data_IF_779687009392
#
_entry.id   IF_779687009392
#
_cell.length_a   1.000
_cell.length_b   1.000
_cell.length_c   1.000
_cell.angle_alpha   90.00
_cell.angle_beta   90.00
_cell.angle_gamma   90.00
#
_symmetry.space_group_name_H-M   'P 1'
#
loop_
_entity.id
_entity.type
_entity.pdbx_description
1 polymer ?
#
# COMPACT_ATOMS: atom_id res chain seq x y z
N UNK A 1 16.71 4.51 -7.63
CA UNK A 1 15.84 5.42 -7.51
C UNK A 1 15.82 6.40 -7.45
N UNK A 2 16.59 7.60 -7.07
CA UNK A 2 16.56 9.10 -7.63
C UNK A 2 15.98 9.08 -9.33
N UNK A 3 16.83 8.35 -10.28
CA UNK A 3 16.54 8.28 -11.87
C UNK A 3 14.86 7.73 -12.09
N UNK A 4 14.76 6.77 -11.38
CA UNK A 4 12.93 6.22 -11.57
C UNK A 4 12.56 7.00 -11.39
N UNK A 5 12.38 8.06 -10.41
CA UNK A 5 11.33 9.80 -9.99
C UNK A 5 11.60 10.55 -10.95
N UNK A 6 12.66 10.91 -11.29
CA UNK A 6 12.70 11.88 -12.05
C UNK A 6 11.84 11.52 -13.56
N UNK A 7 12.39 10.47 -14.33
CA UNK A 7 12.06 9.92 -15.06
C UNK A 7 10.20 9.46 -15.12
N UNK A 8 9.76 9.40 -13.93
CA UNK A 8 7.91 8.99 -13.19
C UNK A 8 7.39 10.63 -13.21
N UNK A 9 8.39 11.62 -12.44
CA UNK A 9 7.91 12.50 -12.14
C UNK A 9 7.78 13.31 -13.53
N UNK A 10 8.78 13.63 -14.90
CA UNK A 10 8.37 13.83 -15.93
C UNK A 10 7.76 13.43 -17.14
N UNK A 11 7.06 11.91 -16.88
CA UNK A 11 6.22 11.32 -17.37
C UNK A 11 4.76 11.75 -16.84
N UNK A 12 4.37 12.13 -15.74
CA UNK A 12 3.75 12.30 -14.90
C UNK A 12 3.21 13.74 -15.47
N UNK A 13 3.95 14.70 -15.49
CA UNK A 13 3.42 16.11 -15.53
C UNK A 13 3.13 16.28 -17.10
N UNK A 14 3.88 15.42 -18.10
CA UNK A 14 3.29 15.21 -19.50
C UNK A 14 1.79 14.97 -19.42
N UNK A 15 1.23 14.01 -18.95
CA UNK A 15 -0.13 13.65 -19.17
C UNK A 15 -1.46 14.51 -18.13
N UNK A 16 -2.14 15.00 -19.18
CA UNK A 16 -3.31 16.19 -18.73
C UNK A 16 -4.16 15.27 -18.12
N UNK A 17 -4.35 14.22 -17.83
CA UNK A 17 -5.24 13.11 -16.67
C UNK A 17 -4.63 12.93 -16.03
N UNK A 18 -3.71 13.44 -15.17
CA UNK A 18 -2.86 12.42 -14.40
C UNK A 18 -3.82 12.15 -13.35
N UNK A 19 -4.50 12.45 -12.29
CA UNK A 19 -5.36 11.74 -11.62
C UNK A 19 -6.29 11.13 -11.92
N UNK A 20 -6.75 10.65 -13.18
CA UNK A 20 -7.53 9.83 -13.48
C UNK A 20 -7.17 8.53 -13.82
N UNK A 21 -6.02 9.16 -14.16
CA UNK A 21 -4.75 7.45 -14.64
C UNK A 21 -4.15 7.04 -13.65
N UNK A 22 -3.80 7.52 -12.33
CA UNK A 22 -3.10 7.03 -11.01
C UNK A 22 -4.16 7.04 -10.18
N UNK A 23 -5.89 7.09 -10.39
CA UNK A 23 -6.47 6.03 -9.90
C UNK A 23 -6.77 6.79 -8.33
N UNK A 24 -6.48 8.03 -8.83
CA UNK A 24 -6.60 9.31 -7.54
C UNK A 24 -8.04 10.08 -7.15
N UNK A 25 -9.03 8.93 -7.49
CA UNK A 25 -10.71 9.09 -7.30
C UNK A 25 -10.97 9.05 -6.31
N UNK A 26 -12.55 9.77 -5.92
CA UNK A 26 -12.61 10.15 -4.09
C UNK A 26 -13.38 8.95 -3.96
N UNK A 27 -13.54 8.52 -2.85
CA UNK A 27 -14.17 7.37 -2.37
C UNK A 27 -14.84 6.89 -1.65
N UNK A 28 -16.03 6.65 -0.94
CA UNK A 28 -17.13 6.77 0.34
C UNK A 28 -16.32 6.86 1.39
N UNK A 29 -16.54 7.40 2.38
CA UNK A 29 -15.69 7.95 3.30
C UNK A 29 -15.62 5.89 4.13
N UNK A 30 -16.42 5.17 4.31
CA UNK A 30 -16.34 3.69 5.02
C UNK A 30 -14.99 2.90 3.92
N UNK A 31 -15.04 3.24 2.70
CA UNK A 31 -14.17 2.56 1.78
C UNK A 31 -12.67 2.86 1.74
N UNK A 32 -12.50 4.74 2.35
CA UNK A 32 -11.47 4.92 2.20
C UNK A 32 -10.93 4.59 3.92
N UNK A 33 -11.44 4.45 4.95
CA UNK A 33 -11.20 3.89 6.31
C UNK A 33 -10.71 2.22 6.21
N UNK A 34 -11.46 1.34 5.27
CA UNK A 34 -11.30 0.14 5.14
C UNK A 34 -9.61 -0.51 5.30
N UNK A 35 -8.58 0.68 4.88
CA UNK A 35 -7.81 0.08 4.55
C UNK A 35 -6.80 0.21 5.94
N UNK A 36 -7.25 1.41 6.51
CA UNK A 36 -6.32 1.95 7.76
C UNK A 36 -7.15 1.10 8.91
N UNK A 37 -8.04 0.51 8.92
CA UNK A 37 -8.95 -0.39 9.76
C UNK A 37 -8.46 -2.10 10.03
N UNK A 38 -7.39 -2.23 8.66
CA UNK A 38 -7.03 -3.50 8.71
C UNK A 38 -5.79 -3.50 8.98
N UNK A 39 -4.93 -2.19 8.91
CA UNK A 39 -3.36 -2.51 9.56
C UNK A 39 -3.02 -2.77 10.79
N UNK A 40 -3.88 -2.56 11.62
CA UNK A 40 -3.50 -3.46 13.34
C UNK A 40 -3.38 -5.07 12.89
N UNK A 41 -4.18 -5.60 11.85
CA UNK A 41 -4.40 -7.06 11.59
C UNK A 41 -3.18 -7.43 10.97
N UNK A 42 -2.66 -6.45 10.30
CA UNK A 42 -1.86 -7.05 8.81
C UNK A 42 -0.43 -6.71 9.79
N UNK A 43 -0.01 -5.21 10.33
CA UNK A 43 1.24 -5.06 11.62
C UNK A 43 1.32 -6.97 12.03
N UNK A 44 -0.10 -7.23 13.25
CA UNK A 44 0.11 -8.73 14.00
C UNK A 44 0.32 -9.49 13.48
N UNK A 45 0.19 -9.83 11.92
CA UNK A 45 0.71 -10.58 11.11
C UNK A 45 2.32 -11.23 10.40
N UNK A 46 2.41 -10.03 10.18
CA UNK A 46 3.62 -9.59 9.71
C UNK A 46 5.05 -9.89 11.37
N UNK A 47 4.26 -9.05 12.46
CA UNK A 47 4.92 -9.66 13.16
C UNK A 47 5.41 -10.85 13.98
N UNK A 48 3.78 -11.50 13.85
CA UNK A 48 4.08 -13.15 13.74
C UNK A 48 5.40 -13.56 12.88
N UNK A 49 4.95 -13.38 11.87
CA UNK A 49 6.23 -14.03 10.78
C UNK A 49 7.52 -13.61 11.44
N UNK A 50 7.94 -12.65 11.38
CA UNK A 50 9.20 -12.21 12.10
C UNK A 50 9.69 -12.85 13.13
N UNK A 51 8.82 -13.01 14.20
CA UNK A 51 8.83 -13.56 15.79
C UNK A 51 9.52 -15.31 15.49
N UNK A 52 9.31 -15.37 14.25
CA UNK A 52 9.64 -17.10 13.67
C UNK A 52 10.70 -17.10 12.88
N UNK A 53 10.76 -16.14 12.66
CA UNK A 53 12.12 -16.31 11.52
C UNK A 53 13.82 -16.69 11.96
N UNK A 54 14.38 -17.14 11.64
CA UNK A 54 16.26 -17.41 11.86
C UNK A 54 16.74 -15.84 12.41
N UNK A 55 17.86 -15.81 13.39
CA UNK A 55 17.95 -14.46 13.90
C UNK A 55 19.25 -14.10 12.76
N UNK A 56 19.53 -15.37 12.12
CA UNK A 56 20.78 -15.07 10.64
C UNK A 56 20.04 -13.98 9.38
N UNK A 57 18.82 -14.42 9.23
CA UNK A 57 17.64 -13.48 8.54
C UNK A 57 17.54 -12.20 8.92
N UNK A 58 17.36 -12.36 10.40
CA UNK A 58 17.06 -10.76 11.27
C UNK A 58 18.21 -9.96 11.37
N UNK A 59 19.49 -10.03 11.25
CA UNK A 59 20.94 -9.29 11.31
C UNK A 59 20.79 -8.64 9.81
N UNK A 60 20.30 -8.75 8.96
CA UNK A 60 20.61 -7.95 7.10
C UNK A 60 19.51 -6.96 7.56
N UNK A 61 17.90 -7.92 8.05
CA UNK A 61 16.65 -6.75 7.70
C UNK A 61 16.68 -5.67 9.39
N UNK A 62 17.72 -6.01 10.36
CA UNK A 62 17.60 -5.01 11.38
C UNK A 62 18.46 -3.97 11.23
N UNK A 63 20.19 -4.12 10.38
CA UNK A 63 21.40 -3.55 9.52
C UNK A 63 20.12 -2.51 8.60
N UNK A 64 18.98 -2.75 7.76
CA UNK A 64 18.63 -2.20 7.34
C UNK A 64 17.76 -0.84 7.32
N UNK A 65 16.95 -1.64 8.61
CA UNK A 65 15.71 -0.93 9.03
C UNK A 65 16.55 0.21 10.18
N UNK A 66 17.68 -0.72 10.29
CA UNK A 66 18.61 1.26 11.95
C UNK A 66 18.77 2.24 11.53
N UNK A 67 19.07 2.34 10.07
CA UNK A 67 19.46 3.78 9.19
C UNK A 67 18.19 4.69 8.42
N UNK A 68 16.92 4.10 8.87
CA UNK A 68 15.19 4.63 9.00
C UNK A 68 15.09 5.28 10.29
N UNK A 69 15.34 5.05 11.31
CA UNK A 69 15.30 5.67 12.87
C UNK A 69 15.78 6.89 13.24
N UNK A 70 17.10 7.22 12.45
CA UNK A 70 17.39 7.59 13.33
C UNK A 70 17.46 9.36 12.38
N UNK A 71 16.42 9.72 11.56
CA UNK A 71 15.95 10.87 11.07
C UNK A 71 15.47 11.54 11.84
N UNK A 72 15.12 11.64 13.54
CA UNK A 72 13.95 12.36 14.63
C UNK A 72 12.19 12.18 13.68
N UNK A 73 12.21 13.81 14.31
CA UNK A 73 10.44 14.03 13.21
C UNK A 73 10.30 14.05 11.89
N UNK A 74 11.34 14.10 11.50
CA UNK A 74 11.55 14.51 9.26
C UNK A 74 12.23 12.68 8.94
N UNK A 75 12.49 11.97 9.98
CA UNK A 75 12.52 10.51 9.36
C UNK A 75 11.27 10.01 9.54
N UNK A 76 10.51 10.40 10.77
CA UNK A 76 9.33 9.47 11.17
C UNK A 76 8.30 10.16 10.08
N UNK A 77 8.38 11.46 9.83
CA UNK A 77 7.29 11.76 8.46
C UNK A 77 7.64 11.07 6.91
N UNK A 78 8.68 10.93 7.07
CA UNK A 78 9.17 10.21 5.62
C UNK A 78 8.82 8.88 5.63
N UNK A 79 8.89 8.02 7.08
CA UNK A 79 8.56 6.49 6.93
C UNK A 79 6.96 6.59 6.72
N UNK A 80 6.26 7.33 7.50
CA UNK A 80 4.77 7.08 8.00
C UNK A 80 3.97 7.80 7.04
N UNK A 81 4.44 8.85 6.34
CA UNK A 81 3.38 9.74 5.22
C UNK A 81 3.98 10.08 3.40
N UNK A 82 5.14 10.31 3.73
CA UNK A 82 6.43 10.64 2.60
C UNK A 82 6.50 9.28 1.53
N UNK A 83 7.07 8.19 2.08
CA UNK A 83 7.14 6.85 1.33
C UNK A 83 5.97 6.34 0.95
N UNK A 84 5.27 5.74 1.78
CA UNK A 84 3.43 5.65 1.48
C UNK A 84 2.88 6.24 0.38
N UNK A 85 2.84 7.46 0.50
CA UNK A 85 2.16 8.17 -0.43
C UNK A 85 2.97 7.69 -1.89
N UNK A 86 4.43 8.24 -1.99
CA UNK A 86 5.00 7.95 -3.11
C UNK A 86 5.23 6.19 -3.30
N UNK A 87 5.46 5.44 -2.91
CA UNK A 87 4.96 4.29 -3.14
C UNK A 87 3.66 3.42 -3.52
N UNK A 88 2.88 3.93 -3.05
CA UNK A 88 1.15 3.49 -3.48
C UNK A 88 0.84 4.38 -5.00
N UNK A 89 1.29 5.74 -5.15
CA UNK A 89 1.65 6.44 -6.13
C UNK A 89 2.08 5.48 -7.50
N UNK A 90 3.22 4.94 -7.56
CA UNK A 90 4.36 4.43 -7.88
C UNK A 90 3.63 3.08 -8.44
N UNK A 91 3.80 2.12 -7.26
CA UNK A 91 3.51 1.18 -7.60
C UNK A 91 1.65 0.56 -8.03
N UNK A 92 0.61 1.02 -7.16
CA UNK A 92 -0.86 1.03 -7.46
C UNK A 92 -1.32 2.08 -8.58
N UNK A 93 -0.98 3.43 -8.33
CA UNK A 93 -0.98 4.34 -9.35
C UNK A 93 -0.94 4.32 -11.18
N UNK A 94 0.64 3.99 -10.65
CA UNK A 94 1.32 3.88 -11.92
C UNK A 94 1.08 2.62 -12.82
N UNK A 95 1.68 1.53 -11.86
CA UNK A 95 2.39 0.08 -12.41
C UNK A 95 1.34 -0.77 -12.50
N UNK A 96 0.59 -0.85 -11.21
CA UNK A 96 -0.91 -1.68 -11.48
C UNK A 96 -1.90 -1.04 -12.44
N UNK A 97 -2.05 0.39 -12.23
CA UNK A 97 -3.11 0.43 -13.31
C UNK A 97 -2.85 0.13 -14.91
N UNK A 98 -1.36 0.60 -15.09
CA UNK A 98 -1.05 -0.19 -16.43
C UNK A 98 -1.20 -1.62 -16.61
N UNK A 99 -0.72 -2.50 -15.71
CA UNK A 99 -0.72 -3.78 -15.84
C UNK A 99 -2.44 -3.93 -15.67
N UNK A 100 -3.03 -3.14 -15.00
CA UNK A 100 -4.16 -3.90 -15.28
C UNK A 100 -5.41 -3.72 -16.55
N UNK A 101 -4.73 -2.53 -17.64
CA UNK A 101 -4.91 -2.54 -18.61
C UNK A 101 -4.73 -4.03 -19.63
N UNK A 102 -3.91 -4.37 -19.35
CA UNK A 102 -3.24 -5.26 -20.23
C UNK A 102 -3.18 -6.78 -19.78
N UNK A 103 -3.88 -6.68 -18.67
CA UNK A 103 -4.10 -8.18 -18.01
C UNK A 103 -5.08 -8.58 -17.12
N UNK A 104 -5.48 -9.33 -16.26
CA UNK A 104 -6.85 -9.46 -15.40
C UNK A 104 -6.35 -8.91 -14.54
N UNK A 105 -7.28 -8.27 -13.64
CA UNK A 105 -7.03 -7.39 -12.21
C UNK A 105 -5.91 -8.47 -11.19
N UNK A 106 -6.55 -9.51 -11.03
CA UNK A 106 -5.75 -10.30 -10.17
C UNK A 106 -4.40 -10.26 -10.63
N UNK A 107 -3.65 -10.68 -11.45
CA UNK A 107 -2.55 -10.67 -12.20
C UNK A 107 -1.68 -9.34 -11.65
N UNK A 108 -2.99 -7.91 -12.18
CA UNK A 108 -1.98 -6.64 -12.71
C UNK A 108 -1.50 -6.42 -10.56
N UNK A 109 -2.42 -6.85 -9.67
CA UNK A 109 -2.29 -7.05 -8.36
C UNK A 109 -1.20 -7.80 -7.81
N UNK A 110 -0.66 -9.01 -8.67
CA UNK A 110 0.13 -9.45 -8.07
C UNK A 110 1.15 -9.52 -8.86
N UNK A 111 1.55 -9.50 -10.09
CA UNK A 111 2.93 -8.57 -10.29
C UNK A 111 3.37 -7.07 -9.64
N UNK A 112 2.56 -6.84 -9.86
CA UNK A 112 2.56 -4.88 -8.93
C UNK A 112 3.03 -5.29 -7.49
N UNK A 113 2.45 -6.27 -7.08
CA UNK A 113 2.68 -7.04 -5.41
C UNK A 113 4.55 -7.18 -5.07
N UNK A 114 4.55 -8.12 -6.29
CA UNK A 114 6.04 -8.56 -7.26
C UNK A 114 7.35 -7.82 -6.84
N UNK A 115 6.64 -6.84 -7.57
CA UNK A 115 7.63 -5.88 -7.98
C UNK A 115 7.80 -4.69 -6.68
N UNK A 116 6.52 -4.53 -5.90
CA UNK A 116 6.47 -3.87 -4.88
C UNK A 116 7.82 -4.50 -3.52
N UNK A 117 7.54 -5.54 -3.36
CA UNK A 117 8.58 -6.62 -2.72
C UNK A 117 9.48 -6.52 -3.04
N UNK A 118 10.02 -6.69 -4.29
CA UNK A 118 11.54 -7.00 -4.99
C UNK A 118 12.41 -5.13 -4.59
N UNK A 119 11.66 -4.19 -4.88
CA UNK A 119 12.15 -3.09 -4.80
C UNK A 119 12.50 -2.40 -2.71
N UNK A 120 12.40 -3.66 -2.37
CA UNK A 120 12.68 -3.44 -0.82
C UNK A 120 14.42 -3.90 -0.88
N UNK A 121 14.79 -5.12 -1.83
CA UNK A 121 16.33 -5.37 -1.87
C UNK A 121 16.81 -6.31 -0.58
N UNK A 122 15.62 -6.37 0.42
CA UNK A 122 16.36 -7.78 1.26
C UNK A 122 15.40 -8.45 1.31
N UNK A 123 15.42 -9.88 1.45
CA UNK A 123 14.90 -10.86 1.70
C UNK A 123 13.66 -11.30 2.53
N UNK A 124 13.98 -10.85 3.60
CA UNK A 124 12.97 -10.57 4.72
C UNK A 124 11.60 -9.39 4.47
N UNK A 125 12.39 -8.24 3.92
CA UNK A 125 11.28 -7.39 3.38
C UNK A 125 10.80 -7.51 2.42
N UNK A 126 11.12 -8.31 1.38
CA UNK A 126 10.34 -9.08 -0.05
C UNK A 126 8.91 -9.92 1.13
N UNK A 127 9.57 -11.10 1.91
CA UNK A 127 8.45 -11.54 2.56
C UNK A 127 7.54 -11.32 3.10
N UNK A 128 7.43 -9.66 3.41
CA UNK A 128 6.41 -9.31 4.11
C UNK A 128 5.42 -7.83 3.44
N UNK A 129 6.43 -7.56 2.56
CA UNK A 129 6.28 -6.24 1.69
C UNK A 129 5.25 -6.87 0.85
N UNK A 130 5.33 -7.64 0.01
CA UNK A 130 4.76 -8.76 -1.31
C UNK A 130 3.46 -9.11 -0.36
N UNK A 131 3.07 -9.85 0.38
CA UNK A 131 1.97 -9.93 0.95
C UNK A 131 0.83 -8.65 1.53
N UNK A 132 1.60 -7.56 2.00
CA UNK A 132 1.04 -6.53 1.85
C UNK A 132 1.05 -5.74 0.80
N UNK A 133 1.54 -5.86 -0.50
CA UNK A 133 1.08 -5.54 -1.96
C UNK A 133 0.46 -6.46 -2.18
N UNK A 134 -0.04 -7.34 -2.44
CA UNK A 134 -1.24 -8.34 -2.28
C UNK A 134 -2.70 -7.58 -2.05
N UNK A 135 -2.72 -7.42 -0.98
CA UNK A 135 -3.88 -6.41 0.05
C UNK A 135 -3.72 -5.46 -0.44
N UNK A 136 -3.14 -4.85 -0.60
CA UNK A 136 -3.15 -2.87 -0.86
C UNK A 136 -3.74 -3.00 -2.22
N UNK A 137 -3.11 -3.82 -3.19
CA UNK A 137 -3.68 -3.72 -4.27
C UNK A 137 -4.64 -4.17 -4.56
N UNK A 138 -5.29 -5.18 -4.08
CA UNK A 138 -6.80 -5.85 -4.18
C UNK A 138 -7.88 -4.74 -3.14
N UNK A 139 -7.11 -3.62 -2.13
CA UNK A 139 -8.21 -2.66 -1.80
C UNK A 139 -8.27 -1.98 -3.02
N UNK A 140 -7.27 -1.27 -3.61
CA UNK A 140 -7.28 -0.47 -4.31
C UNK A 140 -8.38 -1.08 -5.83
N UNK A 141 -7.74 -2.39 -5.93
CA UNK A 141 -8.92 -2.52 -7.39
C UNK A 141 -10.16 -3.02 -7.14
N UNK A 142 -10.48 -2.76 -6.14
CA UNK A 142 -11.91 -3.39 -4.97
C UNK A 142 -12.34 -1.48 -5.51
N UNK A 143 -11.58 -0.55 -4.66
CA UNK A 143 -12.25 0.62 -4.62
C UNK A 143 -12.30 1.51 -5.77
N UNK A 144 -11.32 1.27 -6.31
CA UNK A 144 -11.11 1.91 -7.65
C UNK A 144 -10.56 3.11 -7.75
N UNK A 145 -9.51 3.06 -6.31
CA UNK A 145 -9.01 4.33 -5.71
C UNK A 145 -7.64 3.77 -5.36
N UNK A 146 -6.38 4.87 -4.87
CA UNK A 146 -5.31 4.69 -4.68
C UNK A 146 -5.04 4.73 -2.99
N UNK A 147 -6.22 5.78 -2.47
CA UNK A 147 -6.26 6.34 -1.01
C UNK A 147 -6.62 5.02 0.08
N UNK A 148 -7.22 4.84 -0.55
CA UNK A 148 -7.49 3.23 0.95
C UNK A 148 -6.08 2.73 0.85
N UNK A 149 -5.39 2.27 0.01
CA UNK A 149 -3.89 1.81 0.06
C UNK A 149 -2.81 2.92 0.93
N UNK A 150 -3.20 3.89 0.12
CA UNK A 150 -1.99 5.03 1.13
C UNK A 150 -2.40 5.18 2.44
N UNK A 151 -3.26 5.21 3.04
CA UNK A 151 -3.87 5.12 4.64
C UNK A 151 -3.51 3.77 5.03
N UNK A 152 -3.83 2.72 4.59
CA UNK A 152 -3.25 1.55 5.13
C UNK A 152 -2.14 1.08 5.55
N UNK A 153 -0.95 1.56 4.36
CA UNK A 153 0.05 1.90 4.44
C UNK A 153 1.03 2.65 5.46
N UNK A 154 0.47 3.66 5.19
CA UNK A 154 0.31 4.88 6.51
C UNK A 154 0.24 4.57 8.21
N UNK A 155 -0.96 3.72 7.96
CA UNK A 155 -1.47 3.23 9.14
C UNK A 155 -0.10 2.11 9.62
N UNK A 156 0.32 1.46 8.73
CA UNK A 156 1.17 0.13 9.19
C UNK A 156 2.59 0.72 10.01
N UNK A 157 3.08 1.72 8.97
CA UNK A 157 4.64 1.97 9.06
C UNK A 157 4.02 2.93 10.26
N UNK A 158 2.91 3.51 10.82
CA UNK A 158 2.77 4.35 12.02
C UNK A 158 2.77 3.60 12.90
N UNK A 159 2.48 2.15 13.08
CA UNK A 159 2.31 1.24 14.00
C UNK A 159 4.05 1.01 14.44
N UNK A 160 4.26 0.68 13.39
CA UNK A 160 5.95 0.52 13.34
C UNK A 160 6.83 1.54 14.48
N UNK A 161 6.41 2.63 13.92
CA UNK A 161 6.97 4.04 14.76
C UNK A 161 6.39 4.33 16.33
N UNK A 162 5.27 3.69 16.62
CA UNK A 162 5.17 3.53 17.71
C UNK A 162 5.52 3.10 18.61
N UNK A 163 5.71 1.11 18.00
CA UNK A 163 6.83 0.56 18.67
C UNK A 163 8.03 1.03 19.19
N UNK A 164 8.25 1.35 18.04
CA UNK A 164 10.63 1.98 18.17
C UNK A 164 10.27 3.30 19.16
N UNK A 165 9.45 3.39 19.62
CA UNK A 165 9.21 4.79 20.55
C UNK A 165 8.80 4.47 22.07
N UNK A 166 8.39 3.17 21.90
CA UNK A 166 7.85 2.72 23.40
C UNK A 166 9.05 2.58 24.90
N UNK A 167 9.03 2.41 25.60
CA UNK A 167 9.63 2.28 26.55
C UNK A 167 9.80 1.17 26.59
N UNK A 168 11.47 0.83 26.61
CA UNK A 168 11.75 -0.52 27.04
C UNK A 168 11.32 -1.79 28.12
N UNK A 169 9.97 -1.88 27.88
CA UNK A 169 9.84 -2.73 29.36
C UNK A 169 8.77 -3.58 28.86
N UNK A 170 8.71 -4.49 29.55
CA UNK A 170 7.95 -5.76 29.07
C UNK A 170 6.32 -5.44 29.12
N UNK A 171 5.68 -4.62 29.97
CA UNK A 171 4.27 -4.31 30.28
C UNK A 171 4.15 -3.17 29.46
N UNK A 172 4.97 -2.50 28.64
CA UNK A 172 4.66 -1.48 27.78
C UNK A 172 4.49 -1.90 26.05
N UNK A 173 5.53 -3.08 25.73
CA UNK A 173 5.34 -3.80 24.82
C UNK A 173 4.24 -4.80 24.69
N UNK A 174 3.81 -5.32 26.07
CA UNK A 174 2.73 -6.37 26.33
C UNK A 174 1.33 -5.55 25.63
N UNK A 175 1.58 -4.41 26.75
CA UNK A 175 0.26 -3.44 26.85
C UNK A 175 0.18 -2.63 25.08
N UNK A 176 1.17 -3.00 24.26
CA UNK A 176 0.82 -2.05 22.88
C UNK A 176 0.50 -3.45 21.79
N UNK A 177 0.78 -4.62 22.07
CA UNK A 177 0.30 -5.86 21.49
C UNK A 177 -1.33 -5.95 21.49
N UNK A 178 -1.17 -6.11 23.25
CA UNK A 178 -2.80 -6.19 23.49
C UNK A 178 -3.48 -5.04 22.63
N UNK A 179 -3.65 -4.19 22.77
CA UNK A 179 -4.01 -2.46 22.29
C UNK A 179 -4.62 -3.19 20.67
N UNK A 180 -2.85 -3.77 19.93
CA UNK A 180 -2.58 -3.87 18.68
C UNK A 180 -4.45 -5.25 18.60
N UNK A 181 -4.23 -5.98 19.36
CA UNK A 181 -5.03 -7.24 19.08
C UNK A 181 -6.35 -6.68 19.39
N UNK A 182 -7.04 -5.93 20.39
CA UNK A 182 -8.15 -5.61 20.51
C UNK A 182 -8.69 -4.33 18.78
N UNK A 183 -7.53 -3.54 18.48
CA UNK A 183 -8.17 -2.96 17.67
C UNK A 183 -8.06 -3.61 16.00
N UNK A 184 -7.73 -4.46 15.89
CA UNK A 184 -7.33 -5.50 14.87
C UNK A 184 -8.58 -6.60 15.03
N UNK A 185 -9.65 -6.87 15.89
CA UNK A 185 -10.96 -7.01 16.31
C UNK A 185 -11.80 -6.56 16.01
N UNK A 186 -11.77 -4.83 16.71
CA UNK A 186 -13.14 -3.87 16.91
C UNK A 186 -12.88 -3.14 15.77
N UNK A 187 -11.89 -2.91 15.00
CA UNK A 187 -11.62 -1.83 13.47
C UNK A 187 -12.61 -2.52 12.57
N UNK A 188 -12.25 -3.64 12.05
CA UNK A 188 -13.22 -4.39 11.12
C UNK A 188 -14.52 -4.67 11.41
N UNK A 189 -15.00 -4.61 13.00
CA UNK A 189 -16.54 -4.82 13.31
C UNK A 189 -16.84 -3.49 13.13
N UNK A 190 -16.39 -2.20 13.55
CA UNK A 190 -16.94 -0.88 13.17
C UNK A 190 -16.77 -0.28 11.95
N UNK A 191 -15.95 -1.08 11.03
CA UNK A 191 -16.10 -0.46 9.01
C UNK A 191 -16.61 -1.75 8.58
N UNK A 192 -17.56 -2.58 9.22
CA UNK A 192 -18.73 -3.30 8.30
C UNK A 192 -18.67 -2.88 7.32
N UNK A 193 -19.30 -2.15 6.96
CA UNK A 193 -19.65 -1.13 5.49
C UNK A 193 -18.71 -0.89 4.93
N UNK A 194 -17.26 -0.39 4.87
CA UNK A 194 -16.42 -0.58 4.06
C UNK A 194 -16.02 -1.87 3.88
N UNK A 195 -15.72 -3.01 4.89
CA UNK A 195 -15.22 -4.14 3.89
C UNK A 195 -16.82 -4.75 3.28
N UNK A 196 -17.45 -5.01 3.90
CA UNK A 196 -18.78 -5.23 2.85
C UNK A 196 -18.23 -4.52 1.34
N UNK A 197 -18.29 -3.02 1.46
CA UNK A 197 -18.39 -2.51 0.00
C UNK A 197 -17.23 -3.26 -0.86
N UNK A 198 -15.79 -3.48 -0.59
CA UNK A 198 -14.78 -4.16 -0.83
C UNK A 198 -15.11 -5.55 -1.41
N UNK A 199 -15.90 -6.37 -1.19
CA UNK A 199 -16.39 -7.51 -1.94
C UNK A 199 -17.87 -7.69 -2.28
N UNK A 200 -18.65 -6.25 -2.68
CA UNK A 200 -19.43 -5.97 -3.42
C UNK A 200 -18.86 -5.75 -4.88
N UNK A 201 -19.39 -6.87 -5.64
CA UNK A 201 -19.53 -6.45 -6.84
C UNK A 201 -18.95 -5.40 -7.38
N UNK A 202 -18.54 -4.29 -8.05
CA UNK A 202 -18.73 -2.85 -8.54
C UNK A 202 -18.87 -3.60 -10.20
N UNK A 203 -19.76 -3.03 -10.32
CA UNK A 203 -20.17 -3.13 -11.91
C UNK A 203 -19.12 -2.35 -12.99
N UNK A 204 -18.78 -1.45 -12.34
CA UNK A 204 -17.51 -0.48 -13.32
C UNK A 204 -16.19 -1.33 -12.82
N UNK A 205 -16.16 -1.95 -12.59
CA UNK A 205 -14.80 -2.72 -12.48
C UNK A 205 -14.72 -3.84 -12.88
N UNK A 206 -15.29 -4.20 -13.87
CA UNK A 206 -15.77 -5.61 -14.68
C UNK A 206 -14.11 -5.39 -15.13
N UNK A 207 -13.48 -6.75 -15.40
CA UNK A 207 -12.10 -6.86 -16.08
C UNK A 207 -12.24 -6.66 -17.69
N UNK A 208 -11.72 -6.27 -18.87
CA UNK A 208 -11.74 -5.34 -20.16
C UNK A 208 -13.12 -4.63 -20.35
N UNK A 209 -13.79 -3.52 -19.64
CA UNK A 209 -14.08 -2.63 -19.67
C UNK A 209 -12.77 -1.28 -19.69
N UNK A 210 -12.88 -0.75 -20.46
CA UNK A 210 -12.54 0.25 -20.81
C UNK A 210 -12.91 1.56 -20.34
N UNK A 211 -12.16 1.97 -19.48
CA UNK A 211 -13.18 3.74 -18.88
C UNK A 211 -14.00 4.36 -19.65
N UNK A 212 -15.03 4.11 -19.23
CA UNK A 212 -16.16 5.09 -19.92
C UNK A 212 -15.31 6.53 -20.62
N UNK A 213 -15.92 6.35 -21.82
CA UNK A 213 -14.88 7.34 -22.91
C UNK A 213 -16.26 8.31 -22.37
N UNK A 214 -15.86 9.09 -21.49
CA UNK A 214 -16.78 10.58 -21.90
C UNK A 214 -16.51 10.86 -23.43
N UNK A 215 -17.29 11.24 -24.07
CA UNK A 215 -17.39 12.05 -25.25
C UNK A 215 -16.37 13.14 -25.07
N UNK A 216 -15.32 13.12 -26.21
CA UNK A 216 -14.39 13.36 -26.43
C UNK A 216 -13.22 13.58 -25.95
N UNK A 217 -12.78 11.99 -25.52
CA UNK A 217 -12.00 11.29 -25.46
C UNK A 217 -11.43 10.48 -26.67
N UNK A 218 -10.03 11.15 -27.22
CA UNK A 218 -9.22 10.52 -27.98
C UNK A 218 -8.82 9.00 -27.52
N UNK A 219 -8.77 8.30 -27.96
CA UNK A 219 -8.39 6.61 -28.65
C UNK A 219 -6.92 7.05 -28.55
N UNK A 220 -5.73 7.13 -27.64
CA UNK A 220 -4.38 7.09 -27.95
C UNK A 220 -4.20 5.59 -28.45
N UNK A 221 -3.95 5.91 -29.92
CA UNK A 221 -3.26 5.29 -30.72
C UNK A 221 -1.72 5.35 -30.27
N UNK A 222 -0.88 4.66 -29.34
CA UNK A 222 0.88 4.41 -29.31
C UNK A 222 1.55 3.81 -29.93
N UNK A 223 0.99 3.87 -31.61
CA UNK A 223 1.78 3.67 -32.73
C UNK A 223 1.02 4.72 -33.79
N UNK A 224 0.05 5.53 -33.64
CA UNK A 224 0.18 6.88 -34.61
C UNK A 224 1.53 8.05 -34.31
N UNK A 225 2.42 7.82 -35.15
CA UNK A 225 3.61 8.74 -35.33
C UNK A 225 3.04 9.90 -35.64
#
# INVERSE_FOLDING_TARGET
>A
MLTLFIVMAFYLIRQKRFSQALWLRRVEAPTLWTGAALAPALYLAVSMVLLVLPESWMESYNEASSGITSGGVVGVLAVVAAAPIVEEVIFRGLIMTRLNQAVPGWLAVALSAVIFGACHGDPVWFGYAFPLGLVFGFIDLRAGSIWPSILAHMAFNGIGQVLDVLPDSDEAVLGFFLALLASAVILPILDRRGIKALFRRNPKAAPGQSLPTTPGVYEFDPWET
#
